data_IF_526273943246
#
_entry.id   IF_526273943246
#
_cell.length_a   1.000
_cell.length_b   1.000
_cell.length_c   1.000
_cell.angle_alpha   90.00
_cell.angle_beta   90.00
_cell.angle_gamma   90.00
#
_symmetry.space_group_name_H-M   'P 1'
#
loop_
_entity.id
_entity.type
_entity.pdbx_description
1 polymer ?
#
# COMPACT_ATOMS: atom_id res chain seq x y z
N UNK A 1 -17.98 -34.55 20.62
CA UNK A 1 -18.31 -33.66 21.47
C UNK A 1 -17.72 -32.22 20.54
N UNK A 2 -19.14 -31.70 20.24
CA UNK A 2 -19.37 -30.92 19.14
C UNK A 2 -18.79 -29.85 19.95
N UNK A 3 -17.68 -28.62 20.40
CA UNK A 3 -18.18 -27.11 20.44
C UNK A 3 -19.08 -26.46 19.82
N UNK A 4 -19.87 -25.49 20.64
CA UNK A 4 -20.49 -24.76 19.77
C UNK A 4 -19.43 -23.66 19.05
N UNK A 5 -19.60 -23.30 17.92
CA UNK A 5 -18.61 -22.27 17.32
C UNK A 5 -19.28 -21.01 17.88
N UNK A 6 -19.05 -20.34 19.21
CA UNK A 6 -19.82 -19.24 18.73
C UNK A 6 -19.27 -17.49 17.45
N UNK A 7 -20.19 -17.73 17.12
CA UNK A 7 -20.13 -16.30 15.72
C UNK A 7 -20.41 -15.12 16.95
N UNK A 8 -19.29 -14.42 17.16
CA UNK A 8 -19.67 -13.14 17.89
C UNK A 8 -19.79 -12.17 16.66
N UNK A 9 -20.79 -12.02 16.44
CA UNK A 9 -21.50 -10.80 15.39
C UNK A 9 -20.72 -9.54 15.99
N UNK A 10 -19.42 -9.18 16.04
CA UNK A 10 -19.12 -7.51 16.14
C UNK A 10 -18.69 -6.76 15.39
N UNK A 11 -20.36 -6.16 14.65
CA UNK A 11 -20.43 -5.70 13.80
C UNK A 11 -19.90 -4.27 13.66
N UNK A 12 -19.32 -3.94 14.99
CA UNK A 12 -18.17 -2.97 15.01
C UNK A 12 -17.02 -2.82 14.42
N UNK A 13 -16.44 -3.83 14.21
CA UNK A 13 -15.10 -3.93 13.98
C UNK A 13 -14.70 -4.13 12.26
N UNK A 14 -15.63 -4.44 11.63
CA UNK A 14 -15.60 -4.41 10.27
C UNK A 14 -16.62 -2.67 10.18
N UNK A 15 -15.73 -1.85 9.55
CA UNK A 15 -16.20 -0.93 8.87
C UNK A 15 -15.75 -0.57 7.45
N UNK A 16 -16.95 0.44 6.69
CA UNK A 16 -16.75 0.85 5.33
C UNK A 16 -17.43 1.94 5.34
N UNK A 17 -16.90 2.96 4.37
CA UNK A 17 -17.44 4.07 4.62
C UNK A 17 -19.15 4.26 4.00
N UNK A 18 -19.44 4.86 3.90
CA UNK A 18 -21.52 5.01 3.26
C UNK A 18 -21.47 4.64 2.08
N UNK A 19 -20.77 5.29 1.07
CA UNK A 19 -20.63 4.95 -0.29
C UNK A 19 -20.11 3.71 -0.26
N UNK A 20 -20.07 2.83 0.20
CA UNK A 20 -19.34 1.47 -0.19
C UNK A 20 -19.95 0.11 1.06
N UNK A 21 -20.97 0.64 1.91
CA UNK A 21 -21.98 -0.35 2.56
C UNK A 21 -22.49 -1.55 1.81
N UNK A 22 -22.55 -1.53 0.48
CA UNK A 22 -23.15 -2.88 -0.49
C UNK A 22 -21.76 -3.50 -0.58
N UNK A 23 -20.51 -3.44 0.17
CA UNK A 23 -19.79 -4.35 -0.23
C UNK A 23 -19.42 -5.29 1.01
N UNK A 24 -20.43 -4.76 2.40
CA UNK A 24 -19.96 -5.36 3.90
C UNK A 24 -20.35 -7.04 3.83
N UNK A 25 -21.34 -7.48 3.03
CA UNK A 25 -21.03 -8.75 3.30
C UNK A 25 -19.64 -9.58 2.55
N UNK A 26 -19.08 -8.98 1.32
CA UNK A 26 -18.01 -9.56 1.30
C UNK A 26 -16.98 -9.19 2.27
N UNK A 27 -17.05 -7.95 2.72
CA UNK A 27 -15.84 -7.69 3.98
C UNK A 27 -16.30 -9.14 5.01
N UNK A 28 -17.39 -9.09 5.05
CA UNK A 28 -17.70 -10.50 6.54
C UNK A 28 -17.41 -11.24 5.96
N UNK A 29 -17.76 -12.21 5.19
CA UNK A 29 -16.43 -12.95 4.46
C UNK A 29 -15.19 -13.09 4.61
N UNK A 30 -14.49 -12.24 3.99
CA UNK A 30 -13.36 -11.84 3.56
C UNK A 30 -12.75 -12.62 5.40
N UNK A 31 -13.66 -11.70 6.12
CA UNK A 31 -13.01 -11.59 7.97
C UNK A 31 -12.90 -13.29 8.30
N UNK A 32 -14.29 -13.56 7.68
CA UNK A 32 -14.49 -15.38 8.44
C UNK A 32 -13.14 -16.15 8.00
N UNK A 33 -12.98 -15.83 6.53
CA UNK A 33 -11.74 -16.62 5.70
C UNK A 33 -10.88 -16.53 6.60
N UNK A 34 -10.32 -15.35 7.32
CA UNK A 34 -9.03 -14.92 7.88
C UNK A 34 -9.30 -15.16 9.25
N UNK A 35 -10.47 -15.39 9.87
CA UNK A 35 -10.81 -16.42 11.53
C UNK A 35 -10.32 -17.72 11.05
N UNK A 36 -10.68 -18.77 10.03
CA UNK A 36 -10.95 -19.91 10.00
C UNK A 36 -9.30 -20.42 9.75
N UNK A 37 -8.45 -19.14 9.23
CA UNK A 37 -6.69 -19.58 9.84
C UNK A 37 -6.47 -19.96 11.11
N UNK A 38 -5.20 -20.92 10.85
CA UNK A 38 -4.75 -21.34 12.39
C UNK A 38 -3.80 -20.59 13.00
N UNK A 39 -3.50 -19.13 12.21
CA UNK A 39 -2.95 -18.27 12.64
C UNK A 39 -3.62 -17.73 13.28
N UNK A 40 -4.95 -17.24 13.49
CA UNK A 40 -5.73 -15.90 13.71
C UNK A 40 -6.46 -16.64 14.73
N UNK A 41 -6.89 -15.93 15.90
CA UNK A 41 -6.85 -15.67 17.10
C UNK A 41 -8.43 -15.22 17.50
N UNK A 42 -8.12 -13.95 17.17
CA UNK A 42 -9.13 -13.08 17.36
C UNK A 42 -9.37 -11.58 15.92
N UNK A 43 -10.21 -11.27 15.24
CA UNK A 43 -10.17 -10.34 14.41
C UNK A 43 -10.64 -9.06 15.34
N UNK A 44 -10.05 -8.09 14.82
CA UNK A 44 -9.85 -6.80 15.48
C UNK A 44 -10.31 -5.36 14.85
N UNK A 45 -10.09 -5.30 13.49
CA UNK A 45 -10.57 -4.44 12.61
C UNK A 45 -10.54 -5.26 11.06
N UNK A 46 -11.48 -4.83 10.24
CA UNK A 46 -11.69 -4.59 8.89
C UNK A 46 -11.99 -3.97 8.30
N UNK A 47 -11.45 -3.50 7.00
CA UNK A 47 -11.84 -2.12 6.11
C UNK A 47 -11.34 -2.74 4.76
N UNK A 48 -11.76 -1.93 3.66
CA UNK A 48 -11.62 -1.60 2.28
C UNK A 48 -10.51 -0.84 2.47
N UNK A 49 -9.38 -1.40 1.46
CA UNK A 49 -7.79 -0.67 0.93
C UNK A 49 -8.18 -0.06 -0.20
N UNK A 50 -8.76 1.60 -0.15
CA UNK A 50 -9.09 2.26 -1.35
C UNK A 50 -8.32 1.89 -2.43
N UNK A 51 -6.54 2.32 -2.39
CA UNK A 51 -5.82 2.12 -3.24
C UNK A 51 -5.76 0.88 -4.03
N UNK A 52 -6.02 -0.25 -3.54
CA UNK A 52 -5.94 -1.27 -4.06
C UNK A 52 -7.20 -1.60 -4.59
N UNK A 53 -8.56 -1.08 -3.97
CA UNK A 53 -9.76 -1.67 -4.91
C UNK A 53 -9.77 -0.96 -5.64
N UNK A 54 -10.74 -1.56 -6.69
CA UNK A 54 -11.29 -1.32 -8.10
C UNK A 54 -12.88 -1.48 -7.17
N UNK A 55 -14.06 -0.92 -8.37
CA UNK A 55 -15.68 -1.44 -7.95
C UNK A 55 -15.50 -2.73 -8.22
N UNK A 56 -15.15 -3.18 -9.27
CA UNK A 56 -15.04 -5.31 -9.48
C UNK A 56 -14.17 -5.70 -8.61
N UNK A 57 -12.78 -5.42 -8.01
CA UNK A 57 -12.00 -5.98 -7.40
C UNK A 57 -11.55 -5.76 -5.86
N UNK A 58 -12.91 -5.18 -5.22
CA UNK A 58 -12.52 -4.55 -4.20
C UNK A 58 -11.69 -5.41 -2.86
N UNK A 59 -10.73 -4.77 -2.37
CA UNK A 59 -9.33 -4.97 -1.72
C UNK A 59 -9.85 -5.48 0.42
N UNK A 60 -9.95 -5.99 0.74
CA UNK A 60 -9.83 -5.86 2.11
C UNK A 60 -8.85 -6.20 3.45
N UNK A 61 -8.60 -5.27 4.13
CA UNK A 61 -7.75 -5.65 4.87
C UNK A 61 -7.76 -5.97 6.70
N UNK A 62 -8.18 -6.86 7.08
CA UNK A 62 -8.38 -7.70 7.77
C UNK A 62 -6.84 -7.69 8.98
N UNK A 63 -7.31 -6.84 10.07
CA UNK A 63 -6.34 -7.20 11.67
C UNK A 63 -6.69 -8.41 12.23
N UNK A 64 -5.95 -9.25 12.22
CA UNK A 64 -5.81 -10.33 12.81
C UNK A 64 -4.91 -10.28 14.04
N UNK A 65 -5.63 -10.90 15.63
CA UNK A 65 -4.20 -11.35 16.62
C UNK A 65 -4.15 -12.52 16.49
N UNK A 66 -2.65 -13.34 17.12
CA UNK A 66 -2.62 -13.99 17.04
C UNK A 66 -2.18 -15.36 18.64
N UNK A 67 -2.05 -16.33 19.15
CA UNK A 67 -1.98 -16.76 19.96
C UNK A 67 -1.08 -16.09 21.07
N UNK A 68 0.24 -15.34 20.26
CA UNK A 68 0.67 -14.45 21.04
C UNK A 68 1.22 -12.61 21.56
N UNK A 69 -0.42 -12.74 21.09
CA UNK A 69 -1.48 -11.41 21.13
C UNK A 69 -0.43 -10.30 19.83
N UNK A 70 0.38 -10.70 18.99
CA UNK A 70 0.52 -9.85 17.84
C UNK A 70 -0.30 -9.58 16.77
N UNK A 71 -0.33 -8.41 16.21
CA UNK A 71 -1.50 -8.47 15.82
C UNK A 71 -0.99 -8.04 14.08
N UNK A 72 -1.19 -8.94 13.30
CA UNK A 72 -0.80 -8.79 11.86
C UNK A 72 -1.82 -8.61 11.17
N UNK A 73 -1.71 -8.18 9.99
CA UNK A 73 -2.67 -7.82 8.12
C UNK A 73 -2.70 -8.84 7.59
N UNK A 74 -4.04 -9.28 7.17
CA UNK A 74 -4.42 -10.22 6.15
C UNK A 74 -4.79 -9.44 4.84
N UNK A 75 -4.16 -9.16 3.71
CA UNK A 75 -5.17 -8.89 2.48
C UNK A 75 -6.10 -9.83 1.73
N UNK A 76 -7.18 -9.45 1.37
CA UNK A 76 -8.07 -10.76 0.55
C UNK A 76 -8.94 -10.12 0.11
N UNK A 77 -8.99 -10.18 -1.97
CA UNK A 77 -9.76 -9.78 -2.45
C UNK A 77 -11.35 -10.52 -2.28
N UNK A 78 -12.12 -9.02 -2.48
CA UNK A 78 -13.32 -9.21 -2.28
C UNK A 78 -14.23 -9.96 -3.11
N UNK A 79 -13.23 -9.93 -4.57
CA UNK A 79 -14.12 -11.20 -5.37
C UNK A 79 -14.52 -12.48 -5.26
N UNK A 80 -12.67 -12.80 -5.47
CA UNK A 80 -12.23 -14.12 -5.14
C UNK A 80 -12.27 -14.76 -4.07
N UNK A 81 -11.85 -14.16 -3.10
CA UNK A 81 -11.89 -14.66 -1.39
C UNK A 81 -10.10 -15.05 -1.52
N UNK A 82 -9.13 -14.91 -2.46
CA UNK A 82 -8.62 -14.92 -2.34
C UNK A 82 -6.95 -14.22 -0.91
N UNK A 83 -6.86 -14.92 -0.01
CA UNK A 83 -5.89 -14.55 1.11
C UNK A 83 -4.77 -14.61 0.10
N UNK A 84 -4.09 -13.19 0.08
CA UNK A 84 -2.82 -12.61 0.36
C UNK A 84 -1.54 -13.59 1.35
N UNK A 85 -1.68 -14.69 1.61
CA UNK A 85 -0.82 -15.16 2.53
C UNK A 85 0.54 -14.19 2.70
N UNK A 86 0.83 -13.54 3.81
CA UNK A 86 2.10 -13.71 3.79
C UNK A 86 3.10 -14.82 4.78
N UNK A 87 3.16 -15.65 3.93
CA UNK A 87 3.74 -16.68 4.16
C UNK A 87 5.25 -16.29 4.48
N UNK A 88 5.73 -16.32 6.19
CA UNK A 88 7.39 -15.97 6.67
C UNK A 88 8.64 -16.47 5.81
N UNK A 89 8.45 -17.39 4.20
CA UNK A 89 9.42 -18.17 3.41
C UNK A 89 10.03 -17.48 2.17
N UNK A 90 9.90 -16.16 1.95
CA UNK A 90 9.84 -16.06 0.19
C UNK A 90 10.15 -14.55 0.12
N UNK A 91 11.42 -13.75 1.13
CA UNK A 91 11.58 -12.65 0.73
C UNK A 91 12.22 -12.13 -0.48
N UNK A 92 12.75 -13.14 -1.43
CA UNK A 92 13.08 -12.16 -2.60
C UNK A 92 11.82 -12.14 -3.90
N UNK A 93 10.96 -13.31 -4.30
CA UNK A 93 10.05 -13.07 -5.13
C UNK A 93 9.29 -12.04 -5.37
N UNK A 94 8.39 -12.08 -3.72
CA UNK A 94 7.21 -10.78 -3.59
C UNK A 94 7.76 -9.28 -3.47
N UNK A 95 9.36 -8.90 -3.14
CA UNK A 95 9.52 -7.77 -3.48
C UNK A 95 8.88 -7.26 -4.81
N UNK A 96 9.08 -8.29 -6.00
CA UNK A 96 9.43 -7.58 -7.31
C UNK A 96 7.61 -7.56 -8.01
N UNK A 97 6.56 -8.19 -7.47
CA UNK A 97 5.53 -7.56 -7.89
C UNK A 97 4.78 -6.62 -7.24
N UNK A 98 4.99 -6.14 -6.06
CA UNK A 98 4.39 -5.54 -4.58
C UNK A 98 4.70 -3.98 -5.13
N UNK A 99 6.19 -3.94 -5.45
CA UNK A 99 6.91 -2.82 -6.29
C UNK A 99 6.77 -2.42 -7.54
N UNK A 100 6.65 -3.42 -8.41
CA UNK A 100 6.00 -2.55 -9.92
C UNK A 100 5.16 -1.75 -9.97
N UNK A 101 3.65 -1.97 -8.71
CA UNK A 101 2.73 -1.51 -8.71
C UNK A 101 2.72 -0.29 -8.25
N UNK A 102 3.48 0.16 -6.91
CA UNK A 102 3.92 1.33 -6.25
C UNK A 102 4.80 2.15 -6.90
N UNK A 103 5.69 1.72 -7.45
CA UNK A 103 6.61 2.66 -8.54
C UNK A 103 5.77 2.91 -9.86
N UNK A 104 4.81 1.98 -10.78
CA UNK A 104 4.59 2.75 -11.80
C UNK A 104 3.17 3.42 -11.47
N UNK A 105 2.86 3.88 -10.15
CA UNK A 105 1.87 4.80 -9.80
C UNK A 105 2.64 6.17 -9.25
N UNK A 106 4.59 5.69 -8.90
CA UNK A 106 4.89 6.80 -8.64
C UNK A 106 5.86 7.35 -9.70
N UNK A 107 6.69 6.89 -10.74
CA UNK A 107 6.82 6.97 -11.42
C UNK A 107 5.48 8.57 -12.92
N UNK A 108 4.82 7.44 -12.84
CA UNK A 108 3.54 8.74 -13.41
C UNK A 108 3.07 9.74 -13.02
N UNK A 109 2.75 9.82 -11.26
CA UNK A 109 3.14 10.84 -10.71
C UNK A 109 3.89 11.94 -10.79
N UNK A 110 5.36 11.67 -10.43
CA UNK A 110 6.47 12.39 -10.87
C UNK A 110 6.38 13.18 -12.34
N UNK A 111 6.08 12.44 -13.41
CA UNK A 111 6.06 12.77 -14.64
C UNK A 111 5.21 13.95 -15.12
N UNK A 112 3.71 13.40 -14.46
CA UNK A 112 2.77 14.67 -13.98
C UNK A 112 3.32 15.52 -13.64
N UNK A 113 3.73 15.65 -12.42
CA UNK A 113 4.10 16.59 -11.37
C UNK A 113 5.27 17.76 -12.39
N UNK A 114 6.13 16.99 -12.73
CA UNK A 114 7.20 17.73 -13.55
C UNK A 114 6.77 18.00 -15.00
N UNK A 115 6.03 18.01 -15.72
CA UNK A 115 5.58 17.96 -16.98
C UNK A 115 5.88 19.28 -17.70
N UNK A 116 5.88 20.75 -17.00
CA UNK A 116 5.86 21.76 -17.00
C UNK A 116 7.42 21.80 -17.08
N UNK A 117 8.43 21.33 -16.91
CA UNK A 117 10.29 21.52 -17.17
C UNK A 117 10.48 20.40 -18.18
N UNK A 118 11.54 21.40 -18.99
CA UNK A 118 12.58 20.75 -20.22
C UNK A 118 13.21 19.95 -19.93
N UNK A 119 13.87 19.19 -20.83
CA UNK A 119 14.94 18.29 -20.59
C UNK A 119 15.04 17.63 -19.45
N UNK A 120 13.88 16.60 -19.23
CA UNK A 120 13.64 15.89 -17.85
C UNK A 120 14.64 14.50 -18.33
N UNK A 121 15.79 14.72 -17.22
CA UNK A 121 16.71 13.21 -16.85
C UNK A 121 16.46 12.40 -16.03
N UNK A 122 15.62 11.48 -15.68
CA UNK A 122 15.82 10.86 -14.67
C UNK A 122 17.21 10.21 -14.53
N UNK A 123 17.00 10.10 -13.04
CA UNK A 123 18.59 9.17 -12.49
C UNK A 123 18.30 7.95 -11.73
N UNK A 124 17.02 7.21 -12.11
CA UNK A 124 16.72 5.78 -11.96
C UNK A 124 17.51 4.56 -11.74
N UNK A 125 17.55 3.96 -10.84
CA UNK A 125 17.99 2.52 -11.19
C UNK A 125 16.63 1.72 -11.92
N UNK A 126 16.90 0.68 -13.02
CA UNK A 126 16.01 -0.31 -13.73
C UNK A 126 15.37 -0.98 -13.02
N UNK A 127 15.86 -1.26 -11.42
CA UNK A 127 15.13 -1.76 -10.63
C UNK A 127 15.04 -1.22 -9.29
N UNK A 128 14.12 -0.55 -9.58
CA UNK A 128 13.34 0.47 -7.97
C UNK A 128 13.64 0.00 -6.44
N UNK A 129 13.84 0.02 -5.62
CA UNK A 129 14.22 -0.11 -4.50
C UNK A 129 13.33 1.00 -3.42
N UNK A 130 12.63 0.86 -3.04
CA UNK A 130 12.18 1.85 -1.94
C UNK A 130 12.63 2.25 -1.03
N UNK A 131 13.11 3.50 -0.53
CA UNK A 131 14.41 3.65 0.34
C UNK A 131 13.62 3.34 1.85
N UNK A 132 12.20 3.51 2.10
CA UNK A 132 11.88 2.40 3.67
C UNK A 132 10.50 1.85 2.71
N UNK A 133 10.70 0.94 3.54
CA UNK A 133 9.42 0.12 3.35
C UNK A 133 9.52 -0.71 4.88
N UNK A 134 7.84 -0.18 5.38
CA UNK A 134 7.15 -0.49 6.74
C UNK A 134 5.73 -1.10 6.69
N UNK A 135 5.30 -1.71 7.85
CA UNK A 135 3.48 -2.02 7.64
C UNK A 135 2.97 -0.80 6.90
N UNK A 136 3.52 0.27 7.16
CA UNK A 136 2.76 1.38 6.90
C UNK A 136 2.97 2.55 6.24
N UNK A 137 4.54 2.22 6.11
CA UNK A 137 5.03 3.73 4.93
C UNK A 137 5.82 2.80 3.82
N UNK A 138 5.58 3.46 2.35
CA UNK A 138 6.49 3.04 1.42
C UNK A 138 6.80 4.66 0.76
N UNK A 139 8.21 4.45 0.89
CA UNK A 139 9.08 5.82 0.56
C UNK A 139 9.86 5.42 -0.75
N UNK A 140 9.59 6.12 -1.78
CA UNK A 140 10.45 6.54 -2.94
C UNK A 140 11.22 7.57 -3.46
N UNK A 141 12.43 8.10 -3.49
CA UNK A 141 13.23 8.93 -3.39
C UNK A 141 13.63 8.67 -5.22
N UNK A 142 13.61 9.85 -5.66
CA UNK A 142 13.97 9.98 -7.57
C UNK A 142 14.85 10.99 -7.69
N UNK A 143 16.02 11.21 -7.89
CA UNK A 143 16.14 12.30 -8.22
C UNK A 143 16.41 12.43 -10.20
N UNK A 144 16.25 13.70 -10.09
CA UNK A 144 16.35 14.02 -11.62
C UNK A 144 17.07 15.72 -11.78
N UNK A 145 17.38 16.05 -13.19
CA UNK A 145 17.82 16.82 -13.61
C UNK A 145 16.94 17.03 -14.46
N UNK A 146 16.87 18.94 -14.87
CA UNK A 146 15.33 19.43 -15.72
C UNK A 146 16.34 20.83 -16.05
N UNK A 147 15.28 21.28 -16.94
CA UNK A 147 15.78 22.97 -17.80
C UNK A 147 14.32 23.37 -17.60
N UNK A 148 14.24 24.60 -16.44
CA UNK A 148 12.66 25.83 -16.72
C UNK A 148 12.67 25.83 -17.83
N UNK A 149 11.42 26.79 -18.06
CA UNK A 149 11.06 27.32 -19.21
C UNK A 149 12.36 28.59 -19.23
N UNK A 150 12.76 29.47 -18.42
CA UNK A 150 14.01 30.07 -18.68
C UNK A 150 15.01 29.78 -18.89
N UNK A 151 15.35 28.46 -19.02
CA UNK A 151 16.72 27.61 -19.36
C UNK A 151 17.77 28.17 -18.26
N UNK A 152 17.06 27.99 -17.11
CA UNK A 152 17.76 27.77 -16.44
C UNK A 152 18.01 25.92 -15.61
N UNK A 153 19.30 25.35 -15.24
CA UNK A 153 19.38 24.17 -14.77
C UNK A 153 18.52 24.06 -13.22
N UNK A 154 17.50 23.26 -13.31
CA UNK A 154 17.06 22.39 -12.25
C UNK A 154 17.82 20.67 -11.65
N UNK A 155 17.46 20.55 -10.75
CA UNK A 155 17.59 19.56 -9.74
C UNK A 155 17.14 19.10 -9.33
N UNK A 156 16.13 18.49 -8.64
CA UNK A 156 15.12 18.16 -7.80
C UNK A 156 15.17 16.13 -7.42
N UNK A 157 14.34 16.45 -6.33
CA UNK A 157 14.43 15.22 -5.71
C UNK A 157 12.79 14.73 -5.69
N UNK A 158 12.21 13.69 -6.14
CA UNK A 158 11.13 13.45 -5.76
C UNK A 158 10.74 12.13 -4.50
N UNK A 159 9.57 12.57 -4.26
CA UNK A 159 8.97 11.85 -2.80
C UNK A 159 7.50 11.00 -3.29
N UNK A 160 7.80 10.05 -3.57
CA UNK A 160 6.72 9.41 -3.55
C UNK A 160 6.45 8.70 -1.89
N UNK A 161 5.65 9.09 -1.52
CA UNK A 161 4.78 7.93 0.14
C UNK A 161 3.48 7.99 0.16
N UNK A 162 3.66 5.87 0.51
CA UNK A 162 2.35 5.70 0.38
C UNK A 162 2.45 5.21 1.81
N UNK A 163 1.49 6.09 2.83
CA UNK A 163 0.79 5.81 3.82
C UNK A 163 -0.30 5.00 3.84
N UNK A 164 -0.77 3.82 5.00
CA UNK A 164 -1.92 3.09 5.43
C UNK A 164 -3.11 3.59 5.80
N UNK A 165 -2.38 4.97 6.09
CA UNK A 165 -3.92 6.23 6.55
C UNK A 165 -4.21 7.19 6.14
N UNK A 166 -3.45 7.52 5.28
CA UNK A 166 -3.79 8.87 4.40
C UNK A 166 -3.17 8.78 2.89
N UNK A 167 -3.69 8.58 2.06
CA UNK A 167 -3.32 9.53 0.87
C UNK A 167 -2.10 9.35 0.33
N UNK A 168 -1.59 8.56 -1.14
CA UNK A 168 -0.57 8.75 -2.20
C UNK A 168 0.10 9.96 -2.00
N UNK A 169 0.73 10.42 -1.28
CA UNK A 169 1.54 11.81 -0.71
C UNK A 169 2.85 11.75 -2.03
N UNK A 170 2.89 12.57 -2.87
CA UNK A 170 4.20 13.04 -3.97
C UNK A 170 4.38 14.93 -3.53
N UNK A 171 5.73 14.38 -3.63
CA UNK A 171 6.66 15.90 -2.98
C UNK A 171 7.83 15.95 -4.06
N UNK A 172 8.44 17.39 -4.60
CA UNK A 172 9.53 17.48 -5.35
C UNK A 172 9.88 18.66 -4.33
N UNK A 173 11.43 18.22 -4.27
CA UNK A 173 12.58 19.19 -3.48
C UNK A 173 13.45 19.74 -4.04
N UNK A 174 14.08 20.35 -4.41
CA UNK A 174 15.23 21.05 -4.85
C UNK A 174 16.47 20.15 -4.04
N UNK A 175 17.19 19.35 -5.44
CA UNK A 175 18.07 18.71 -4.73
C UNK A 175 19.31 19.77 -4.01
N UNK A 176 19.50 20.12 -2.93
CA UNK A 176 20.49 21.31 -2.66
C UNK A 176 22.04 20.86 -2.65
N UNK A 177 22.58 21.89 -3.85
CA UNK A 177 24.07 21.63 -3.73
C UNK A 177 24.91 21.76 -2.45
N UNK A 178 24.67 20.67 -1.59
CA UNK A 178 25.57 20.57 -0.86
C UNK A 178 26.80 21.57 -0.98
N UNK A 179 26.73 22.44 -1.05
CA UNK A 179 28.12 23.35 -1.19
C UNK A 179 28.74 23.27 -0.52
N UNK A 180 29.88 22.40 -0.54
CA UNK A 180 30.81 21.35 0.55
C UNK A 180 31.97 22.73 0.75
N UNK A 181 31.63 23.97 1.97
CA UNK A 181 32.67 24.84 1.81
C UNK A 181 33.79 24.35 2.77
#
# INVERSE_FOLDING_TARGET
MSHPVFVHSDSKRLWLPASYQYLLPQLRKAASIVEETPRCQKILRGERIEALSTDEHPMFRIICRDSNFMSYPVVVDGKTFAVQQNEDGGKKERHKRFNEKYWAICTKALEQRASAMQNLKWHFPTEPKPTSLTTDLVTYELDFDATSVSGEALRYRGFCRFSSISEFEIDLKPRSLINSK
#
